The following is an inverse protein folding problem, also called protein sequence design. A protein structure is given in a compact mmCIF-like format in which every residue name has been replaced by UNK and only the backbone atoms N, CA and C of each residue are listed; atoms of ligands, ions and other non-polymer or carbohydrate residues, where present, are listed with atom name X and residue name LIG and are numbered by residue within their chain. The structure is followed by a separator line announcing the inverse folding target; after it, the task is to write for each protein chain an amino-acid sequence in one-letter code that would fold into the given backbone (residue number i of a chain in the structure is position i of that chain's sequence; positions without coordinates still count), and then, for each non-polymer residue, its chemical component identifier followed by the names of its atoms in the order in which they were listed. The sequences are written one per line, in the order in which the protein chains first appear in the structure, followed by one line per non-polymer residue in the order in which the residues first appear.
data_IF_152458161366
#
_entry.id   IF_152458161366
#
_cell.length_a   1.000
_cell.length_b   1.000
_cell.length_c   1.000
_cell.angle_alpha   90.00
_cell.angle_beta   90.00
_cell.angle_gamma   90.00
#
_symmetry.space_group_name_H-M   'P 1'
#
loop_
_entity.id
_entity.type
_entity.pdbx_description
1 polymer ?
#
# COMPACT_ATOMS: atom_id res chain seq x y z
N UNK A 1 15.17 26.66 12.17
CA UNK A 1 16.31 26.01 11.23
C UNK A 1 15.64 24.59 11.24
N UNK A 2 14.75 24.04 12.19
CA UNK A 2 14.00 22.78 12.05
C UNK A 2 12.57 23.13 11.82
N UNK A 3 11.55 24.04 11.20
CA UNK A 3 10.47 24.56 10.98
C UNK A 3 10.79 24.43 9.45
N UNK A 4 11.48 25.60 8.86
CA UNK A 4 12.18 25.42 7.65
C UNK A 4 12.50 24.29 6.91
N UNK A 5 12.63 22.79 7.42
CA UNK A 5 13.19 21.62 6.91
C UNK A 5 11.87 21.00 6.80
N UNK A 6 10.54 20.99 8.08
CA UNK A 6 9.32 20.58 7.78
C UNK A 6 8.27 21.22 6.61
N UNK A 7 8.75 22.14 6.54
CA UNK A 7 8.27 23.02 5.45
C UNK A 7 8.54 22.26 3.96
N UNK A 8 9.72 22.17 3.58
CA UNK A 8 10.31 21.70 2.45
C UNK A 8 10.12 20.50 2.26
N UNK A 9 9.82 19.34 3.58
CA UNK A 9 9.08 18.07 3.13
C UNK A 9 7.43 18.31 3.33
N UNK A 10 6.96 19.38 3.20
CA UNK A 10 5.33 19.47 3.48
C UNK A 10 4.37 18.37 4.76
N UNK A 11 5.30 18.85 5.98
CA UNK A 11 5.02 17.72 6.59
C UNK A 11 4.24 18.87 8.03
N UNK A 12 2.96 18.78 7.72
CA UNK A 12 2.18 18.97 8.14
C UNK A 12 1.18 18.19 9.50
N UNK A 13 1.78 18.50 10.69
CA UNK A 13 1.35 18.47 11.91
C UNK A 13 -0.38 18.36 11.65
N UNK A 14 -1.66 17.88 11.61
CA UNK A 14 -2.68 18.14 11.90
C UNK A 14 -3.59 16.74 11.85
N UNK A 15 -4.55 16.47 12.57
CA UNK A 15 -5.41 15.51 12.49
C UNK A 15 -6.26 15.21 11.12
N UNK A 16 -6.51 16.70 10.91
CA UNK A 16 -6.88 15.82 8.77
C UNK A 16 -5.82 15.21 8.08
N UNK A 17 -4.81 15.49 8.19
CA UNK A 17 -3.52 15.11 7.16
C UNK A 17 -2.82 13.28 8.05
N UNK A 18 -3.00 13.35 8.94
CA UNK A 18 -2.33 11.81 9.78
C UNK A 18 -3.06 11.23 9.82
N UNK A 19 -4.25 11.49 10.18
CA UNK A 19 -5.89 10.60 10.66
C UNK A 19 -6.43 10.39 9.54
N UNK A 20 -6.85 11.58 8.48
CA UNK A 20 -7.91 11.17 7.96
C UNK A 20 -7.10 11.15 6.52
N UNK A 21 -6.23 11.59 6.04
CA UNK A 21 -5.78 11.33 4.76
C UNK A 21 -5.28 10.81 4.54
N UNK A 22 -4.14 10.13 5.69
CA UNK A 22 -3.19 9.00 5.28
C UNK A 22 -4.45 7.37 5.19
N UNK A 23 -5.24 7.82 6.55
CA UNK A 23 -6.79 6.44 6.09
C UNK A 23 -6.73 6.42 4.91
N UNK A 24 -7.22 7.39 4.51
CA UNK A 24 -8.05 7.27 2.76
C UNK A 24 -6.95 6.72 1.80
N UNK A 25 -5.56 7.72 2.06
CA UNK A 25 -4.76 7.11 1.45
C UNK A 25 -4.33 5.56 1.13
N UNK A 26 -4.39 4.84 2.46
CA UNK A 26 -4.23 3.54 2.79
C UNK A 26 -5.50 2.86 1.99
N UNK A 27 -6.68 3.18 2.40
CA UNK A 27 -7.75 2.40 1.39
C UNK A 27 -7.57 2.64 0.44
N UNK A 28 -7.31 3.07 -0.50
CA UNK A 28 -7.12 3.56 -1.70
C UNK A 28 -5.55 2.29 -2.35
N UNK A 29 -4.69 2.65 -1.39
CA UNK A 29 -3.64 1.67 -1.88
C UNK A 29 -4.45 0.08 -1.66
N UNK A 30 -5.02 -0.70 -0.67
CA UNK A 30 -5.75 -1.43 -0.46
C UNK A 30 -6.66 -1.92 -1.30
N UNK A 31 -7.63 -1.14 -1.64
CA UNK A 31 -8.01 -1.30 -2.79
C UNK A 31 -7.80 -1.26 -4.25
N UNK A 32 -7.06 -0.54 -4.48
CA UNK A 32 -5.85 -0.23 -6.06
C UNK A 32 -5.52 -1.72 -6.16
N UNK A 33 -5.13 -2.52 -4.94
CA UNK A 33 -4.22 -3.91 -5.46
C UNK A 33 -4.89 -5.23 -5.31
N UNK A 34 -5.50 -5.18 -4.20
CA UNK A 34 -6.29 -5.76 -3.35
C UNK A 34 -7.76 -6.63 -4.47
N UNK A 35 -8.32 -5.72 -4.35
CA UNK A 35 -9.97 -5.97 -4.88
C UNK A 35 -9.73 -6.14 -6.57
N UNK A 36 -8.71 -4.95 -7.17
CA UNK A 36 -8.54 -5.20 -8.80
C UNK A 36 -8.18 -6.57 -8.67
N UNK A 37 -7.39 -6.99 -7.91
CA UNK A 37 -6.34 -8.44 -8.35
C UNK A 37 -7.27 -9.52 -7.90
N UNK A 38 -8.07 -9.15 -6.54
CA UNK A 38 -9.41 -10.44 -7.17
C UNK A 38 -10.15 -10.07 -8.32
N UNK A 39 -10.85 -9.55 -8.65
CA UNK A 39 -11.87 -9.04 -10.11
C UNK A 39 -10.60 -9.61 -11.01
N UNK A 40 -9.79 -9.82 -11.34
CA UNK A 40 -8.83 -9.82 -12.33
C UNK A 40 -8.82 -11.94 -12.13
N UNK A 41 -8.68 -12.18 -10.98
CA UNK A 41 -8.48 -13.47 -10.64
C UNK A 41 -9.65 -14.06 -10.72
N UNK A 42 -11.18 -13.73 -10.62
CA UNK A 42 -12.18 -13.96 -10.84
C UNK A 42 -12.53 -14.03 -12.60
N UNK A 43 -12.44 -13.00 -12.98
CA UNK A 43 -12.49 -13.18 -14.20
C UNK A 43 -11.60 -14.42 -15.06
N UNK A 44 -10.23 -14.46 -14.74
CA UNK A 44 -9.48 -15.30 -15.24
C UNK A 44 -10.14 -17.20 -15.05
N UNK A 45 -10.85 -17.12 -13.83
CA UNK A 45 -10.94 -18.09 -13.66
C UNK A 45 -11.91 -18.26 -14.33
N UNK A 46 -13.10 -17.29 -14.25
CA UNK A 46 -15.03 -18.26 -15.33
C UNK A 46 -14.29 -17.77 -16.69
N UNK A 47 -13.37 -17.31 -17.07
CA UNK A 47 -13.01 -17.14 -18.70
C UNK A 47 -11.91 -18.37 -19.01
N UNK A 48 -11.15 -19.71 -18.15
CA UNK A 48 -9.89 -20.39 -17.83
C UNK A 48 -8.97 -19.84 -18.31
N UNK A 49 -9.00 -18.77 -18.15
CA UNK A 49 -7.76 -17.62 -18.93
C UNK A 49 -6.49 -17.20 -18.23
N UNK A 50 -5.57 -18.40 -17.64
CA UNK A 50 -4.52 -18.42 -16.48
C UNK A 50 -3.93 -17.39 -16.67
N UNK A 51 -3.22 -16.62 -17.75
CA UNK A 51 -2.85 -15.37 -17.15
C UNK A 51 -2.94 -14.16 -16.64
N UNK A 52 -3.98 -14.20 -16.70
CA UNK A 52 -5.64 -13.08 -16.05
C UNK A 52 -5.25 -13.24 -14.34
N UNK A 53 -5.19 -15.21 -14.23
CA UNK A 53 -5.33 -15.77 -12.58
C UNK A 53 -4.11 -15.13 -11.83
N UNK A 54 -2.79 -15.29 -12.88
CA UNK A 54 -2.20 -14.83 -12.14
C UNK A 54 -1.34 -13.37 -11.94
N UNK A 55 -1.78 -12.43 -13.35
CA UNK A 55 -1.72 -10.94 -13.11
C UNK A 55 -2.52 -10.65 -11.69
N UNK A 56 -3.95 -11.36 -11.76
CA UNK A 56 -4.52 -10.97 -10.49
C UNK A 56 -3.82 -11.34 -8.90
N UNK A 57 -3.21 -12.59 -9.42
CA UNK A 57 -2.41 -12.70 -8.13
C UNK A 57 -0.96 -11.98 -7.76
N UNK A 58 -0.38 -11.34 -8.77
CA UNK A 58 0.66 -10.36 -8.14
C UNK A 58 -0.04 -9.22 -7.63
N UNK A 59 -1.06 -8.72 -8.38
CA UNK A 59 -1.46 -7.79 -7.92
C UNK A 59 -2.08 -7.79 -6.51
N UNK A 60 -2.56 -9.36 -6.23
CA UNK A 60 -2.39 -9.08 -4.48
C UNK A 60 -1.75 -9.49 -3.58
N UNK A 61 -0.34 -9.57 -4.49
CA UNK A 61 0.47 -9.72 -3.40
C UNK A 61 1.42 -8.48 -3.50
N UNK A 62 1.53 -7.85 -4.25
CA UNK A 62 2.24 -6.52 -3.67
C UNK A 62 1.14 -5.37 -2.88
N UNK A 63 -0.22 -5.59 -2.35
CA UNK A 63 -0.62 -5.05 -1.34
C UNK A 63 -0.03 -4.10 -0.59
N UNK A 64 1.10 -4.54 0.08
CA UNK A 64 1.66 -3.91 0.94
C UNK A 64 2.22 -2.46 0.09
N UNK A 65 3.51 -2.51 -0.90
CA UNK A 65 3.88 -2.22 -1.77
C UNK A 65 2.12 -0.79 -2.09
N UNK A 66 1.18 -1.34 -2.40
CA UNK A 66 0.21 -0.30 -2.93
C UNK A 66 -0.01 0.85 -1.52
N UNK A 67 -0.39 -0.02 -0.54
CA UNK A 67 -0.71 0.46 0.41
C UNK A 67 0.58 1.83 0.76
N UNK A 68 2.02 1.65 1.41
CA UNK A 68 3.06 2.18 1.32
C UNK A 68 2.92 3.48 0.54
N UNK A 69 2.56 3.25 -0.82
CA UNK A 69 2.54 3.94 -1.78
C UNK A 69 1.16 4.93 -2.03
N UNK A 70 0.06 4.37 -1.62
CA UNK A 70 -0.86 5.58 -1.45
C UNK A 70 -0.83 6.52 0.21
N UNK A 71 -0.69 5.76 1.03
CA UNK A 71 -0.51 6.37 2.35
C UNK A 71 0.52 7.58 2.59
N UNK A 72 1.81 7.57 1.59
CA UNK A 72 2.98 8.57 1.04
C UNK A 72 2.47 9.31 0.13
N UNK A 73 1.25 9.35 -0.81
CA UNK A 73 0.67 9.91 -1.16
C UNK A 73 -0.46 10.75 -0.56
N UNK A 74 -1.14 10.14 -0.01
CA UNK A 74 -1.79 10.66 1.42
C UNK A 74 -1.79 11.73 1.76
N UNK A 75 -0.30 11.75 2.41
CA UNK A 75 0.47 12.63 3.00
C UNK A 75 1.56 13.76 2.03
N UNK A 76 0.90 13.68 1.12
CA UNK A 76 1.63 14.40 0.06
C UNK A 76 3.02 14.28 0.31
N UNK A 77 3.65 13.31 0.93
CA UNK A 77 5.16 13.40 0.97
C UNK A 77 5.88 13.38 -0.31
N UNK A 78 7.08 13.82 0.13
CA UNK A 78 8.26 14.27 -0.95
C UNK A 78 8.80 12.58 -1.95
N UNK A 79 8.94 12.88 -3.11
CA UNK A 79 9.41 11.79 -4.09
C UNK A 79 10.10 10.34 -3.85
N UNK A 80 11.25 10.70 -2.23
CA UNK A 80 12.28 10.29 -1.90
C UNK A 80 11.38 9.23 -0.84
N UNK A 81 10.46 9.99 -0.02
CA UNK A 81 9.99 8.98 1.38
C UNK A 81 8.47 8.36 0.22
N UNK A 82 7.99 8.90 -1.05
CA UNK A 82 7.03 8.11 -1.34
C UNK A 82 7.81 6.19 -1.90
N UNK A 83 9.13 6.74 -2.37
CA UNK A 83 9.70 5.82 -3.06
C UNK A 83 9.98 4.80 -2.08
N UNK A 84 10.58 4.86 -0.40
CA UNK A 84 11.45 4.55 0.29
C UNK A 84 10.12 3.86 1.19
N UNK A 85 8.67 4.47 1.20
CA UNK A 85 8.17 3.41 1.83
C UNK A 85 6.74 2.46 0.91
N UNK A 86 7.29 2.36 0.01
CA UNK A 86 6.96 0.87 -0.89
C UNK A 86 7.73 0.24 -0.67
N UNK A 87 8.95 0.35 -0.58
CA UNK A 87 10.02 -0.80 0.08
C UNK A 87 9.67 -1.03 1.04
N UNK A 88 9.68 -0.38 2.30
CA UNK A 88 9.88 -0.52 3.83
C UNK A 88 8.23 -0.81 4.13
N UNK A 89 6.86 -1.05 3.86
CA UNK A 89 5.93 -1.63 3.47
C UNK A 89 6.01 -3.00 2.83
N UNK A 90 6.44 -3.51 2.09
CA UNK A 90 6.60 -4.42 1.57
C UNK A 90 7.46 -5.58 2.34
N UNK A 91 8.57 -5.19 3.75
CA UNK A 91 8.65 -5.82 4.18
C UNK A 91 8.44 -5.89 5.38
N UNK A 92 7.29 -4.65 6.08
CA UNK A 92 6.41 -4.81 6.95
C UNK A 92 5.00 -5.81 6.43
N UNK A 93 4.79 -5.96 5.31
CA UNK A 93 4.08 -7.19 4.86
C UNK A 93 4.58 -8.61 5.41
N UNK A 94 5.67 -8.82 4.94
CA UNK A 94 6.31 -9.88 4.77
C UNK A 94 6.33 -10.64 6.94
N UNK A 95 7.00 -9.51 7.35
CA UNK A 95 6.68 -9.21 9.04
C UNK A 95 5.26 -10.29 9.45
N UNK A 96 4.24 -9.04 8.83
CA UNK A 96 3.21 -9.54 9.59
C UNK A 96 2.63 -11.01 8.69
N UNK A 97 2.79 -11.26 8.02
CA UNK A 97 2.78 -12.77 7.06
C UNK A 97 3.65 -14.00 7.95
N UNK A 98 4.88 -13.49 8.65
CA UNK A 98 5.45 -14.05 9.53
C UNK A 98 4.73 -14.43 10.83
N UNK A 99 3.96 -13.21 11.38
CA UNK A 99 3.00 -13.16 12.46
C UNK A 99 1.89 -13.55 12.84
N UNK A 100 1.14 -14.09 11.23
CA UNK A 100 0.47 -14.95 11.46
C UNK A 100 0.20 -16.65 11.06
N UNK A 101 1.55 -16.68 11.02
CA UNK A 101 2.18 -18.09 10.74
C UNK A 101 2.61 -18.59 12.15
N UNK A 102 2.92 -17.50 13.11
CA UNK A 102 2.88 -17.83 14.17
C UNK A 102 1.83 -18.59 15.08
N UNK A 103 0.69 -17.90 15.08
CA UNK A 103 -0.54 -18.33 15.12
C UNK A 103 -1.27 -19.40 14.91
N UNK A 104 -0.76 -19.94 14.25
CA UNK A 104 -0.93 -20.96 13.16
C UNK A 104 0.03 -22.78 14.23
N UNK A 105 0.98 -22.45 15.22
CA UNK A 105 1.42 -23.52 15.90
C UNK A 105 1.15 -23.15 17.59
#
# INVERSE_FOLDING_TARGET
MLKAHLDKQNIVFSWQRYGIDALNGMALGLFSSFIIGLILKNIGTWTHFSPLVTAGGHAQAAVGAAIGAGVAFGLKAPPLVLFSSVVTSLVGQSLAAWWALWWRV
#
